data_IF_235757135958
#
_entry.id   IF_235757135958
#
_cell.length_a   1.000
_cell.length_b   1.000
_cell.length_c   1.000
_cell.angle_alpha   90.00
_cell.angle_beta   90.00
_cell.angle_gamma   90.00
#
_symmetry.space_group_name_H-M   'P 1'
#
loop_
_entity.id
_entity.type
_entity.pdbx_description
1 polymer ?
#
# COMPACT_ATOMS: atom_id res chain seq x y z
N UNK A 1 10.47 38.21 -11.21
CA UNK A 1 11.07 37.20 -11.12
C UNK A 1 10.58 36.49 -11.99
N UNK A 2 11.51 35.84 -12.66
CA UNK A 2 11.17 34.93 -14.58
C UNK A 2 11.15 33.96 -13.83
N UNK A 3 9.95 32.95 -14.19
CA UNK A 3 9.48 30.87 -14.19
C UNK A 3 10.90 30.72 -14.77
N UNK A 4 11.70 30.39 -14.63
CA UNK A 4 11.94 28.90 -15.59
C UNK A 4 11.72 27.60 -16.10
N UNK A 5 11.40 28.06 -16.91
CA UNK A 5 10.48 27.12 -17.51
C UNK A 5 10.95 25.64 -17.61
N UNK A 6 10.61 24.66 -16.92
CA UNK A 6 10.61 23.16 -16.66
C UNK A 6 10.83 22.58 -15.32
N UNK A 7 10.84 22.83 -14.09
CA UNK A 7 10.69 22.29 -13.11
C UNK A 7 9.41 21.89 -12.75
N UNK A 8 8.66 20.80 -13.16
CA UNK A 8 7.58 20.51 -12.74
C UNK A 8 7.76 20.33 -11.43
N UNK A 9 7.02 21.20 -10.33
CA UNK A 9 7.11 20.73 -8.61
C UNK A 9 6.51 19.34 -8.94
N UNK A 10 7.51 18.21 -8.61
CA UNK A 10 7.13 17.30 -7.76
C UNK A 10 5.79 16.92 -6.85
N UNK A 11 4.78 16.84 -7.17
CA UNK A 11 3.53 16.94 -6.09
C UNK A 11 3.47 15.16 -5.51
N UNK A 12 3.68 14.76 -4.70
CA UNK A 12 3.48 13.74 -3.96
C UNK A 12 2.60 14.08 -2.37
N UNK A 13 1.53 12.87 -2.24
CA UNK A 13 0.57 13.40 -0.87
C UNK A 13 1.00 12.21 -0.06
N UNK A 14 1.44 12.08 0.94
CA UNK A 14 1.18 11.01 2.50
C UNK A 14 0.20 11.17 2.75
N UNK A 15 -1.10 10.22 3.08
CA UNK A 15 -2.28 10.24 3.78
C UNK A 15 -1.97 9.04 4.78
N UNK A 16 -1.87 9.30 5.90
CA UNK A 16 -2.05 8.17 7.35
C UNK A 16 -2.98 8.34 8.15
N UNK A 17 -3.70 7.13 8.43
CA UNK A 17 -4.81 7.23 8.71
C UNK A 17 -4.30 6.55 10.36
N UNK A 18 -4.19 7.70 11.37
CA UNK A 18 -3.45 7.99 12.73
C UNK A 18 -4.23 7.72 13.91
N UNK A 19 -3.79 6.92 14.87
CA UNK A 19 -4.59 6.70 16.34
C UNK A 19 -3.36 7.79 16.98
N UNK A 20 -3.57 7.15 18.85
CA UNK A 20 -2.57 7.49 19.55
C UNK A 20 -1.11 7.20 19.53
N UNK A 21 -0.77 6.24 18.84
CA UNK A 21 0.66 5.48 18.77
C UNK A 21 1.20 5.88 17.59
N UNK A 22 0.59 6.73 16.62
CA UNK A 22 1.15 6.58 15.11
C UNK A 22 2.41 7.17 15.30
N UNK A 23 3.44 6.37 13.96
CA UNK A 23 4.85 6.87 14.15
C UNK A 23 5.17 7.90 13.26
N UNK A 24 4.29 8.72 12.55
CA UNK A 24 4.15 9.77 10.88
C UNK A 24 5.17 10.46 11.79
N UNK A 25 4.91 11.05 13.06
CA UNK A 25 5.89 12.08 13.90
C UNK A 25 7.53 12.15 13.17
N UNK A 26 7.63 10.84 13.72
CA UNK A 26 9.30 10.47 13.54
C UNK A 26 9.34 10.85 12.06
N UNK A 27 8.74 10.72 10.72
CA UNK A 27 8.69 11.25 9.47
C UNK A 27 9.30 12.48 8.94
N UNK A 28 8.84 13.50 9.93
CA UNK A 28 8.97 14.73 9.88
C UNK A 28 10.24 14.78 10.09
N UNK A 29 11.21 14.55 10.75
CA UNK A 29 12.65 14.66 11.30
C UNK A 29 13.70 15.55 9.95
N UNK A 30 13.35 15.32 9.31
CA UNK A 30 14.06 15.87 7.40
C UNK A 30 13.03 17.02 7.05
N UNK A 31 12.12 17.76 7.78
CA UNK A 31 11.09 18.48 6.61
C UNK A 31 11.77 18.89 5.87
N UNK A 32 11.99 19.87 6.20
CA UNK A 32 13.15 20.86 5.30
C UNK A 32 13.56 20.35 4.46
N UNK A 33 13.83 18.60 3.84
CA UNK A 33 14.08 18.07 2.53
C UNK A 33 12.78 17.23 2.23
N UNK A 34 11.50 17.40 2.57
CA UNK A 34 10.31 16.96 2.12
C UNK A 34 10.14 17.17 0.78
N UNK A 35 9.58 16.32 -0.23
CA UNK A 35 9.16 16.18 -1.61
C UNK A 35 7.86 15.69 -1.40
N UNK A 36 7.19 15.97 -0.33
CA UNK A 36 5.61 15.57 -0.72
C UNK A 36 5.15 16.37 0.75
N UNK A 37 3.79 16.30 0.61
CA UNK A 37 2.67 16.70 1.66
C UNK A 37 2.31 15.87 2.44
N UNK A 38 2.09 15.67 3.68
CA UNK A 38 1.01 14.92 4.86
C UNK A 38 -0.22 15.82 4.94
N UNK A 39 -1.09 14.75 5.02
CA UNK A 39 -2.22 14.72 5.46
C UNK A 39 -2.88 13.92 7.07
N UNK A 40 -2.89 14.16 7.71
CA UNK A 40 -3.45 13.13 8.98
C UNK A 40 -4.47 13.01 9.23
N UNK A 41 -5.09 11.72 9.19
CA UNK A 41 -6.36 11.18 9.12
C UNK A 41 -6.52 10.49 10.37
N UNK A 42 -7.02 10.98 11.47
CA UNK A 42 -6.86 10.85 12.71
C UNK A 42 -8.37 9.69 12.71
N UNK A 43 -8.41 8.43 13.11
CA UNK A 43 -9.61 8.03 13.57
C UNK A 43 -10.30 8.02 14.90
N UNK A 44 -9.26 8.14 15.85
CA UNK A 44 -8.81 8.37 17.11
C UNK A 44 -8.89 10.34 17.50
N UNK A 45 -10.19 9.91 18.48
CA UNK A 45 -10.92 11.52 18.74
C UNK A 45 -10.36 12.55 19.29
N UNK A 46 -9.37 11.75 20.38
CA UNK A 46 -8.48 12.12 21.53
C UNK A 46 -7.16 12.26 20.55
N UNK A 47 -6.30 11.31 19.91
CA UNK A 47 -4.96 11.96 19.07
C UNK A 47 -5.42 12.58 18.33
N UNK A 48 -7.03 13.05 17.96
CA UNK A 48 -6.67 14.15 16.95
C UNK A 48 -6.98 15.44 17.93
N UNK A 49 -7.66 15.49 18.97
CA UNK A 49 -7.58 17.04 20.08
C UNK A 49 -6.15 17.70 20.31
N UNK A 50 -5.37 16.24 20.36
CA UNK A 50 -4.31 16.60 20.99
C UNK A 50 -2.54 16.49 20.49
N UNK A 51 -3.55 16.32 18.82
CA UNK A 51 -2.45 16.71 17.99
C UNK A 51 -1.76 18.37 17.85
N UNK A 52 -0.62 18.54 18.09
CA UNK A 52 0.17 20.12 18.32
C UNK A 52 1.14 19.93 17.09
N UNK A 53 1.13 19.27 16.18
CA UNK A 53 2.14 19.26 15.23
C UNK A 53 2.11 20.23 13.87
N UNK A 54 1.30 20.62 13.90
CA UNK A 54 0.61 21.57 13.19
C UNK A 54 0.68 21.62 11.74
N UNK A 55 0.46 20.19 11.31
CA UNK A 55 0.38 19.55 10.23
C UNK A 55 -1.11 19.65 9.77
N UNK A 56 -1.86 19.63 8.16
CA UNK A 56 -3.13 19.47 7.88
C UNK A 56 -3.97 18.10 8.46
N UNK A 57 -5.10 18.15 9.47
CA UNK A 57 -5.65 16.88 9.77
C UNK A 57 -6.71 16.82 9.54
N UNK A 58 -7.97 15.63 9.46
CA UNK A 58 -8.84 15.36 9.30
C UNK A 58 -9.36 14.16 10.88
N UNK A 59 -10.82 14.45 10.64
CA UNK A 59 -11.14 13.62 12.08
C UNK A 59 -12.07 12.80 11.12
N UNK A 60 -11.96 11.53 11.20
CA UNK A 60 -12.71 10.27 10.38
C UNK A 60 -12.64 8.99 11.66
N UNK A 61 -13.83 8.89 11.80
CA UNK A 61 -13.54 7.59 12.45
C UNK A 61 -14.16 6.67 11.64
N UNK A 62 -13.79 5.24 11.69
CA UNK A 62 -14.04 4.29 10.82
C UNK A 62 -12.35 3.39 10.49
N UNK A 63 -12.30 2.41 9.57
CA UNK A 63 -11.45 1.62 9.60
C UNK A 63 -10.79 2.66 8.97
N UNK A 64 -9.29 1.76 7.93
CA UNK A 64 -8.47 2.30 7.08
C UNK A 64 -9.11 2.25 5.43
N UNK A 65 -9.73 2.12 5.00
CA UNK A 65 -10.29 2.21 3.31
C UNK A 65 -11.72 2.94 3.44
N UNK A 66 -12.53 2.63 4.34
CA UNK A 66 -13.57 3.78 4.46
C UNK A 66 -13.56 5.19 4.79
N UNK A 67 -12.18 5.38 5.85
CA UNK A 67 -11.68 6.54 6.72
C UNK A 67 -10.86 7.17 5.42
N UNK A 68 -10.00 6.84 4.70
CA UNK A 68 -9.14 6.92 3.52
C UNK A 68 -9.80 7.78 2.11
N UNK A 69 -10.89 6.76 1.84
CA UNK A 69 -12.37 7.66 0.92
C UNK A 69 -12.40 8.60 1.61
N UNK A 70 -13.04 8.78 2.57
CA UNK A 70 -13.41 9.98 2.76
C UNK A 70 -12.42 11.14 3.00
N UNK A 71 -11.48 10.72 3.56
CA UNK A 71 -10.32 12.12 3.92
C UNK A 71 -9.93 12.20 2.05
N UNK A 72 -9.84 11.67 1.30
CA UNK A 72 -9.19 12.00 0.21
C UNK A 72 -10.48 12.55 -0.81
N UNK A 73 -11.88 12.21 -0.43
CA UNK A 73 -12.96 12.83 -1.29
C UNK A 73 -12.99 13.99 -0.88
N UNK A 74 -13.14 14.27 0.59
CA UNK A 74 -14.01 15.70 1.64
C UNK A 74 -12.13 16.57 2.02
N UNK A 75 -11.63 16.38 1.79
CA UNK A 75 -10.08 16.93 2.62
C UNK A 75 -9.10 17.02 1.24
N UNK A 76 -8.84 16.65 0.13
CA UNK A 76 -7.93 16.56 -0.65
C UNK A 76 -8.63 17.05 -2.01
N UNK A 77 -8.05 17.73 -2.86
CA UNK A 77 -8.09 18.40 -4.51
C UNK A 77 -6.72 16.91 -4.74
N UNK A 78 -7.15 15.97 -5.18
CA UNK A 78 -6.25 14.91 -5.84
C UNK A 78 -5.60 15.76 -7.31
N UNK A 79 -5.98 16.28 -7.68
CA UNK A 79 -5.34 17.08 -9.66
C UNK A 79 -3.86 17.42 -8.92
N UNK A 80 -4.30 17.72 -7.56
CA UNK A 80 -2.50 18.17 -7.38
C UNK A 80 -1.46 17.77 -7.16
N UNK A 81 -1.62 16.32 -7.16
CA UNK A 81 -0.63 15.40 -7.17
C UNK A 81 -0.80 14.06 -8.19
N UNK A 82 0.72 13.69 -8.39
CA UNK A 82 0.59 12.51 -9.50
C UNK A 82 0.60 11.31 -8.06
N UNK A 83 1.52 11.47 -7.09
CA UNK A 83 1.26 9.59 -6.50
C UNK A 83 0.79 10.29 -4.82
N UNK A 84 0.03 8.89 -4.43
CA UNK A 84 0.07 9.31 -3.01
C UNK A 84 0.41 7.64 -2.49
N UNK A 85 1.01 8.15 -1.09
CA UNK A 85 1.54 6.76 -0.46
C UNK A 85 0.01 6.70 0.93
N UNK A 86 -0.02 5.94 0.77
CA UNK A 86 -1.42 5.29 2.23
C UNK A 86 -0.70 4.36 3.21
N UNK A 87 0.31 4.57 4.02
CA UNK A 87 1.20 3.34 4.92
C UNK A 87 -0.02 3.27 6.17
N UNK A 88 0.36 2.25 6.73
CA UNK A 88 -0.05 2.37 8.00
C UNK A 88 0.57 3.23 9.12
N UNK A 89 0.25 3.45 10.60
CA UNK A 89 0.90 4.11 11.21
C UNK A 89 1.60 3.72 11.93
N UNK A 90 1.88 2.43 11.70
CA UNK A 90 3.31 1.97 12.68
C UNK A 90 4.33 1.15 11.97
N UNK A 91 4.62 2.26 10.84
CA UNK A 91 5.90 2.31 9.69
C UNK A 91 6.41 3.26 10.76
N UNK A 92 8.07 2.70 10.21
CA UNK A 92 9.31 3.39 11.02
C UNK A 92 9.86 3.88 9.32
N UNK A 93 9.81 5.38 9.17
CA UNK A 93 10.46 5.66 7.84
C UNK A 93 11.25 6.54 8.30
N UNK A 94 11.91 6.58 7.21
CA UNK A 94 12.82 8.37 7.00
C UNK A 94 12.50 9.18 6.44
N UNK A 95 12.35 10.52 6.30
CA UNK A 95 11.71 11.76 5.40
C UNK A 95 12.54 11.36 3.72
N UNK A 96 13.72 10.92 3.92
CA UNK A 96 14.64 10.71 2.82
C UNK A 96 14.37 9.42 1.73
N UNK A 97 13.79 8.11 3.37
CA UNK A 97 12.99 7.54 2.41
C UNK A 97 11.79 7.26 1.87
N UNK A 98 10.45 8.06 2.41
CA UNK A 98 9.47 8.56 1.48
C UNK A 98 10.11 9.45 0.52
N UNK A 99 10.79 10.30 0.43
CA UNK A 99 11.61 10.98 -0.68
C UNK A 99 11.90 9.88 -1.91
N UNK A 100 12.43 8.97 -1.51
CA UNK A 100 13.21 7.89 -2.27
C UNK A 100 12.11 6.75 -2.87
N UNK A 101 10.85 6.64 -2.00
CA UNK A 101 9.83 6.07 -2.74
C UNK A 101 8.92 6.73 -3.82
N UNK A 102 8.61 7.91 -3.31
CA UNK A 102 8.02 8.45 -4.70
C UNK A 102 8.85 8.66 -6.02
N UNK A 103 10.26 8.89 -5.66
CA UNK A 103 11.36 9.62 -6.89
C UNK A 103 11.01 8.01 -7.41
N UNK A 104 11.16 6.32 -7.20
CA UNK A 104 10.87 5.69 -7.90
C UNK A 104 9.91 5.27 -8.11
N UNK A 105 9.17 5.98 -7.87
CA UNK A 105 7.55 5.47 -8.32
C UNK A 105 7.44 5.90 -9.32
N UNK A 106 8.25 7.60 -9.43
CA UNK A 106 7.48 8.16 -10.72
C UNK A 106 8.88 7.61 -11.54
N UNK A 107 9.99 7.14 -11.59
CA UNK A 107 11.10 6.95 -12.21
C UNK A 107 10.67 5.92 -13.41
N UNK A 108 9.87 5.23 -12.74
CA UNK A 108 9.46 3.90 -13.49
C UNK A 108 8.45 4.05 -13.61
N UNK A 109 7.47 4.69 -13.55
CA UNK A 109 6.20 4.69 -13.72
C UNK A 109 4.93 4.25 -13.63
N UNK A 110 5.34 4.13 -11.93
CA UNK A 110 4.15 2.66 -11.91
C UNK A 110 3.26 2.97 -11.57
N UNK A 111 2.23 2.49 -11.47
CA UNK A 111 0.32 2.39 -11.29
C UNK A 111 0.42 2.61 -9.69
N UNK A 112 1.21 1.25 -9.01
CA UNK A 112 1.21 0.62 -7.74
C UNK A 112 2.39 0.13 -7.44
N UNK A 113 2.95 0.50 -5.88
CA UNK A 113 3.96 0.05 -5.50
C UNK A 113 4.30 0.31 -3.75
N UNK A 114 5.04 -0.37 -3.02
CA UNK A 114 5.19 -0.52 -1.64
C UNK A 114 6.66 -0.14 -1.30
N UNK A 115 7.48 0.29 -0.26
CA UNK A 115 8.65 0.04 0.16
C UNK A 115 8.69 -1.52 0.58
N UNK A 116 10.08 -2.17 0.21
CA UNK A 116 10.15 -3.36 1.22
C UNK A 116 9.99 -3.23 2.44
N UNK A 117 9.90 -4.11 2.92
CA UNK A 117 10.06 -4.21 4.30
C UNK A 117 11.32 -4.64 5.19
N UNK A 118 11.77 -3.87 6.27
CA UNK A 118 12.99 -4.63 6.78
C UNK A 118 13.14 -5.85 7.21
N UNK A 119 14.17 -6.98 7.54
CA UNK A 119 14.11 -8.34 7.75
C UNK A 119 13.63 -8.38 9.69
N UNK A 120 13.93 -7.24 10.27
CA UNK A 120 13.24 -7.07 11.79
C UNK A 120 11.76 -6.64 11.39
N UNK A 121 11.40 -6.69 10.71
CA UNK A 121 9.79 -6.14 10.58
C UNK A 121 8.66 -7.11 10.77
N UNK A 122 7.42 -7.01 11.16
CA UNK A 122 6.20 -7.93 11.29
C UNK A 122 5.89 -8.47 9.78
N UNK A 123 5.45 -9.04 9.14
CA UNK A 123 5.36 -9.19 7.60
C UNK A 123 3.73 -10.26 7.84
N UNK A 124 3.02 -10.07 6.80
CA UNK A 124 2.09 -10.99 6.09
C UNK A 124 2.52 -11.87 5.02
N UNK A 125 3.59 -11.47 3.84
CA UNK A 125 4.22 -11.91 3.21
C UNK A 125 5.99 -12.07 2.85
N UNK A 126 6.17 -12.79 3.29
CA UNK A 126 7.89 -12.97 2.74
C UNK A 126 8.29 -12.07 1.77
N UNK A 127 7.86 -11.96 0.17
CA UNK A 127 8.20 -11.48 -0.50
C UNK A 127 8.15 -9.62 -0.35
N UNK A 128 7.40 -9.81 0.10
CA UNK A 128 7.65 -8.07 0.61
C UNK A 128 9.07 -7.80 1.93
N UNK A 129 9.80 -8.97 2.20
CA UNK A 129 10.73 -8.40 2.74
C UNK A 129 11.92 -7.66 1.95
N UNK A 130 12.87 -6.93 2.37
CA UNK A 130 14.43 -6.75 1.76
C UNK A 130 14.67 -7.66 1.24
N UNK A 131 15.12 -7.32 -0.47
CA UNK A 131 16.40 -8.56 -1.24
C UNK A 131 17.54 -7.74 -1.16
N UNK A 132 18.53 -7.98 -0.60
CA UNK A 132 20.07 -7.87 -0.89
C UNK A 132 20.42 -7.98 -1.95
N UNK A 133 20.50 -6.69 -2.84
CA UNK A 133 20.77 -7.22 -3.95
C UNK A 133 20.24 -6.94 -5.51
N UNK A 134 18.83 -6.09 -5.23
CA UNK A 134 18.05 -5.46 -5.81
C UNK A 134 17.39 -3.71 -5.17
N UNK A 135 17.58 -3.27 -5.95
CA UNK A 135 16.92 -1.80 -5.75
C UNK A 135 15.44 -1.91 -5.42
N UNK A 136 15.18 -2.56 -6.66
CA UNK A 136 12.95 -3.04 -7.13
C UNK A 136 13.17 -4.26 -7.51
N UNK A 137 12.31 -4.83 -7.18
CA UNK A 137 11.89 -6.15 -7.72
C UNK A 137 10.13 -5.52 -8.40
N UNK A 138 9.66 -5.98 -9.89
CA UNK A 138 8.53 -5.87 -10.29
C UNK A 138 7.55 -6.95 -10.09
N UNK A 139 6.54 -6.69 -9.09
CA UNK A 139 5.75 -8.08 -8.69
C UNK A 139 4.56 -7.44 -9.33
N UNK A 140 3.62 -8.85 -9.07
CA UNK A 140 1.82 -8.78 -9.46
C UNK A 140 1.30 -8.56 -8.07
N UNK A 141 1.96 -8.33 -7.10
CA UNK A 141 1.60 -8.00 -5.62
C UNK A 141 1.63 -7.19 -4.93
N UNK A 142 1.33 -5.73 -4.78
CA UNK A 142 1.15 -4.88 -3.88
C UNK A 142 0.66 -4.95 -2.65
N UNK A 143 0.63 -4.73 -1.16
CA UNK A 143 -0.12 -5.51 -0.22
C UNK A 143 -0.57 -3.88 0.60
N UNK A 144 -1.73 -4.09 1.34
CA UNK A 144 -3.06 -3.38 1.61
C UNK A 144 -1.95 -2.17 3.08
N UNK A 145 -0.61 -2.37 3.45
CA UNK A 145 0.09 -1.89 4.29
C UNK A 145 0.43 -0.83 3.86
N UNK A 146 1.25 -0.80 3.02
CA UNK A 146 1.86 0.60 2.47
C UNK A 146 1.73 1.02 0.96
N UNK A 147 0.27 1.00 0.28
CA UNK A 147 0.40 1.12 -1.06
C UNK A 147 1.09 2.88 -1.47
N UNK A 148 1.72 2.56 -2.07
CA UNK A 148 2.14 4.11 -3.05
C UNK A 148 1.40 4.19 -4.76
N UNK A 149 0.01 5.04 -4.62
CA UNK A 149 -0.61 4.75 -5.96
C UNK A 149 -0.21 6.00 -6.81
N UNK A 150 -0.41 5.60 -8.03
CA UNK A 150 -0.17 6.83 -9.25
C UNK A 150 -1.95 7.20 -8.97
N UNK A 151 -1.81 9.06 -9.48
CA UNK A 151 -3.34 9.20 -8.96
C UNK A 151 -4.72 8.20 -9.86
N UNK A 152 -4.32 8.23 -11.20
CA UNK A 152 -5.20 7.92 -12.20
C UNK A 152 -5.43 6.30 -11.44
N UNK A 153 -4.31 5.38 -11.04
CA UNK A 153 -5.23 4.13 -10.14
C UNK A 153 -5.30 3.83 -9.04
N UNK A 154 -5.36 5.36 -8.27
CA UNK A 154 -6.00 5.52 -6.86
C UNK A 154 -7.35 6.54 -7.50
N UNK A 155 -7.77 6.90 -8.79
CA UNK A 155 -9.18 7.55 -8.74
C UNK A 155 -10.19 6.50 -8.89
N UNK A 156 -9.41 5.30 -10.11
CA UNK A 156 -10.30 4.22 -10.38
C UNK A 156 -10.86 3.48 -9.16
N UNK A 157 -10.14 3.29 -7.97
CA UNK A 157 -10.19 2.38 -7.06
C UNK A 157 -11.44 3.57 -5.61
N UNK A 158 -10.94 3.97 -5.78
CA UNK A 158 -11.85 5.59 -4.59
C UNK A 158 -13.23 4.90 -4.55
N UNK A 159 -14.03 5.17 -5.93
CA UNK A 159 -15.45 4.38 -5.54
C UNK A 159 -15.59 3.14 -4.78
N UNK A 160 -14.94 2.10 -5.16
CA UNK A 160 -14.85 0.79 -4.83
C UNK A 160 -15.24 0.88 -3.15
N UNK A 161 -14.02 1.47 -2.59
CA UNK A 161 -13.33 0.94 -1.28
C UNK A 161 -14.30 2.02 -0.45
N UNK A 162 -15.30 2.45 -0.78
CA UNK A 162 -16.37 3.51 -0.13
C UNK A 162 -17.04 2.72 1.65
N UNK A 163 -17.47 1.48 1.28
CA UNK A 163 -18.02 0.70 2.26
C UNK A 163 -16.58 -0.43 2.82
N UNK A 164 -15.55 -0.45 2.29
CA UNK A 164 -14.31 -1.16 2.76
C UNK A 164 -13.91 -0.78 3.99
N UNK A 165 -13.77 -1.56 5.13
CA UNK A 165 -13.25 -1.04 6.45
C UNK A 165 -11.37 -1.40 6.48
N UNK A 166 -11.27 -2.67 5.86
CA UNK A 166 -10.06 -3.73 5.42
C UNK A 166 -9.22 -3.37 4.82
N UNK A 167 -10.17 -3.00 3.32
CA UNK A 167 -9.10 -3.32 2.23
C UNK A 167 -9.07 -4.62 1.52
N UNK A 168 -9.28 -5.29 2.33
CA UNK A 168 -9.33 -6.92 2.04
C UNK A 168 -9.51 -7.46 0.60
N UNK A 169 -8.33 -7.34 -0.15
CA UNK A 169 -8.77 -8.00 -1.44
C UNK A 169 -8.22 -7.36 -2.33
N UNK A 170 -7.98 -5.94 -2.11
CA UNK A 170 -7.14 -4.35 -3.05
C UNK A 170 -5.93 -5.12 -3.97
N UNK A 171 -5.02 -5.82 -3.05
CA UNK A 171 -4.21 -6.26 -3.06
C UNK A 171 -4.05 -7.79 -4.56
N UNK A 172 -5.30 -7.74 -4.42
CA UNK A 172 -5.18 -9.19 -5.64
C UNK A 172 -5.74 -8.42 -7.24
N UNK A 173 -6.13 -7.23 -7.15
CA UNK A 173 -6.61 -6.58 -7.99
C UNK A 173 -6.01 -5.13 -8.65
N UNK A 174 -5.28 -4.22 -7.86
CA UNK A 174 -4.61 -3.17 -8.32
C UNK A 174 -3.65 -3.33 -9.39
N UNK A 175 -2.88 -4.25 -9.21
CA UNK A 175 -1.92 -4.66 -9.99
C UNK A 175 -2.32 -5.08 -11.48
N UNK A 176 -3.43 -5.00 -11.56
CA UNK A 176 -4.02 -5.10 -12.81
C UNK A 176 -5.15 -4.62 -13.57
N UNK A 177 -5.46 -3.37 -12.77
CA UNK A 177 -5.96 -2.29 -13.53
C UNK A 177 -5.29 -1.29 -14.95
N UNK A 178 -4.51 -1.05 -14.98
CA UNK A 178 -4.19 -0.59 -16.07
C UNK A 178 -3.87 -1.53 -17.46
N UNK A 179 -4.66 -0.38 -18.51
CA UNK A 179 -4.07 -1.08 -19.97
C UNK A 179 -3.09 -1.94 -20.07
N UNK A 180 -1.58 -1.63 -19.29
CA UNK A 180 -0.66 -2.55 -19.72
C UNK A 180 -0.21 -2.69 -18.09
N UNK A 181 -0.26 -3.92 -17.59
CA UNK A 181 0.46 -4.23 -16.49
C UNK A 181 1.30 -4.72 -16.09
N UNK A 182 2.27 -5.06 -17.53
CA UNK A 182 3.93 -5.38 -17.38
C UNK A 182 5.09 -4.09 -17.08
N UNK A 183 5.46 -4.57 -15.56
CA UNK A 183 6.62 -3.66 -14.46
C UNK A 183 5.80 -2.57 -14.02
N UNK A 184 4.19 -2.47 -14.00
CA UNK A 184 3.48 -1.76 -13.66
C UNK A 184 3.44 -1.27 -11.98
N UNK A 185 3.91 -2.37 -11.44
CA UNK A 185 3.98 -2.79 -9.99
C UNK A 185 4.98 -3.45 -9.31
N UNK A 186 6.02 -2.61 -8.13
CA UNK A 186 7.03 -3.25 -7.53
C UNK A 186 7.09 -2.73 -6.00
N UNK A 187 7.87 -3.25 -5.44
CA UNK A 187 8.51 -2.85 -4.49
C UNK A 187 9.68 -2.61 -4.21
N UNK A 188 9.86 -1.74 -3.62
CA UNK A 188 11.12 -0.89 -3.57
C UNK A 188 12.30 -1.53 -2.45
N UNK A 189 13.71 -2.21 -2.59
CA UNK A 189 14.47 -2.83 -1.79
C UNK A 189 15.45 -1.93 -1.31
N UNK A 190 15.63 -0.30 -2.29
CA UNK A 190 16.11 0.50 -1.71
C UNK A 190 15.77 1.77 -1.22
N UNK A 191 14.19 1.70 -0.83
CA UNK A 191 13.55 2.37 0.37
C UNK A 191 12.63 1.71 1.49
N UNK A 192 13.56 0.94 2.20
CA UNK A 192 12.67 -0.12 3.02
C UNK A 192 12.43 0.72 4.08
N UNK A 193 11.02 -0.06 4.49
CA UNK A 193 10.78 0.49 6.10
C UNK A 193 10.29 -0.12 7.05
N UNK A 194 10.24 0.12 8.08
CA UNK A 194 9.85 -1.33 9.62
C UNK A 194 8.83 -1.29 10.04
N UNK A 195 7.96 -2.57 9.75
CA UNK A 195 6.39 -2.29 9.94
C UNK A 195 6.99 -2.76 11.85
N UNK A 196 6.33 -2.20 12.62
CA UNK A 196 6.69 -2.33 14.23
C UNK A 196 5.88 -2.89 15.33
N UNK A 197 4.30 -3.19 14.55
CA UNK A 197 3.32 -3.72 15.52
C UNK A 197 3.22 -5.23 14.65
N UNK A 198 2.41 -6.13 15.53
CA UNK A 198 2.19 -7.76 15.30
C UNK A 198 1.31 -7.17 14.00
N UNK A 199 1.27 -8.11 13.10
CA UNK A 199 0.14 -7.66 11.68
C UNK A 199 -1.42 -7.92 12.23
N UNK A 200 -2.40 -7.06 12.28
CA UNK A 200 -3.62 -7.95 11.78
C UNK A 200 -4.10 -7.42 13.58
N UNK A 201 -3.51 -7.17 14.62
CA UNK A 201 -4.30 -6.85 15.77
C UNK A 201 -5.41 -5.77 15.59
N UNK A 202 -4.99 -4.67 15.44
CA UNK A 202 -6.58 -3.46 14.95
C UNK A 202 -7.57 -4.15 14.07
N UNK A 203 -7.13 -4.81 13.06
CA UNK A 203 -8.02 -5.09 12.08
C UNK A 203 -8.80 -6.44 12.78
N UNK A 204 -8.59 -7.27 13.60
CA UNK A 204 -9.86 -7.51 14.50
C UNK A 204 -10.41 -6.88 15.42
N UNK A 205 -9.80 -6.30 16.02
CA UNK A 205 -11.31 -5.27 16.51
C UNK A 205 -12.03 -4.76 15.93
N UNK A 206 -11.60 -4.08 14.59
CA UNK A 206 -12.60 -3.29 14.28
C UNK A 206 -13.57 -3.97 13.37
N UNK A 207 -13.12 -5.33 12.29
CA UNK A 207 -13.88 -6.47 11.97
C UNK A 207 -14.63 -7.28 13.29
N UNK A 208 -14.48 -7.35 14.24
CA UNK A 208 -15.26 -7.94 15.23
C UNK A 208 -16.85 -7.07 15.94
N UNK A 209 -16.14 -5.42 15.56
CA UNK A 209 -17.11 -4.53 15.81
C UNK A 209 -18.25 -4.25 14.84
N UNK A 210 -17.66 -4.62 13.80
CA UNK A 210 -18.64 -4.58 12.74
C UNK A 210 -19.71 -5.91 12.08
N UNK A 211 -19.11 -7.12 12.57
CA UNK A 211 -19.95 -8.14 12.74
C UNK A 211 -19.81 -9.32 11.17
N UNK A 212 -18.74 -8.24 10.47
CA UNK A 212 -18.40 -8.84 9.05
C UNK A 212 -16.62 -9.40 9.25
N UNK A 213 -16.32 -10.54 8.51
CA UNK A 213 -15.39 -10.91 8.53
C UNK A 213 -14.42 -10.82 7.41
N UNK A 214 -13.06 -10.21 7.31
CA UNK A 214 -12.29 -9.79 6.39
C UNK A 214 -12.76 -10.63 4.83
N UNK A 215 -12.60 -12.12 4.85
CA UNK A 215 -12.69 -12.96 3.90
C UNK A 215 -14.50 -12.35 3.34
N UNK A 216 -15.08 -11.97 3.79
CA UNK A 216 -16.42 -11.71 3.27
C UNK A 216 -16.37 -10.29 2.74
N UNK A 217 -15.49 -9.14 3.51
CA UNK A 217 -15.48 -7.53 2.63
C UNK A 217 -14.34 -8.10 1.73
N UNK A 218 -13.55 -9.16 1.83
CA UNK A 218 -12.46 -9.43 0.47
C UNK A 218 -13.14 -9.90 -0.73
N UNK A 219 -14.39 -10.51 -0.45
CA UNK A 219 -15.72 -11.43 -1.69
C UNK A 219 -15.96 -10.06 -2.74
N UNK A 220 -17.22 -9.48 -0.96
CA UNK A 220 -17.89 -8.61 -1.92
C UNK A 220 -16.83 -7.43 -2.53
N UNK A 221 -15.87 -6.86 -2.20
CA UNK A 221 -14.43 -6.20 -2.88
C UNK A 221 -14.48 -6.47 -4.23
N UNK A 222 -14.22 -7.85 -4.41
CA UNK A 222 -13.45 -8.48 -5.60
C UNK A 222 -14.38 -8.57 -6.59
N UNK A 223 -15.61 -9.00 -6.00
CA UNK A 223 -16.91 -9.23 -6.98
C UNK A 223 -17.57 -7.53 -7.91
N UNK A 224 -16.95 -6.38 -6.88
CA UNK A 224 -17.27 -5.50 -7.55
C UNK A 224 -16.29 -5.19 -8.86
N UNK A 225 -14.87 -5.85 -8.41
CA UNK A 225 -13.78 -5.86 -9.61
C UNK A 225 -13.85 -7.13 -10.74
N UNK A 226 -15.05 -7.25 -10.94
CA UNK A 226 -15.75 -8.75 -11.37
C UNK A 226 -14.02 -9.91 -11.24
N UNK A 227 -13.25 -10.15 -10.69
CA UNK A 227 -12.18 -11.12 -9.96
C UNK A 227 -12.83 -11.59 -8.77
N UNK A 228 -12.55 -12.89 -8.80
CA UNK A 228 -12.84 -13.92 -7.30
C UNK A 228 -11.34 -14.41 -7.02
N UNK A 229 -10.60 -14.82 -8.15
CA UNK A 229 -9.45 -15.35 -7.44
C UNK A 229 -8.65 -14.79 -6.39
N UNK A 230 -7.66 -15.32 -5.66
CA UNK A 230 -6.63 -14.97 -4.76
C UNK A 230 -5.43 -14.85 -5.87
N UNK A 231 -4.83 -13.32 -5.60
CA UNK A 231 -3.52 -13.31 -6.90
C UNK A 231 -2.64 -14.16 -6.10
N UNK A 232 -1.41 -15.19 -6.38
CA UNK A 232 -0.32 -15.80 -5.83
C UNK A 232 1.05 -14.71 -6.28
N UNK A 233 1.31 -14.68 -4.80
CA UNK A 233 2.74 -12.93 -5.39
C UNK A 233 3.39 -13.83 -5.89
N UNK A 234 4.36 -13.44 -7.02
CA UNK A 234 5.18 -13.87 -7.78
C UNK A 234 6.01 -11.59 -8.03
N UNK A 235 7.21 -11.97 -7.55
CA UNK A 235 8.50 -11.47 -8.48
C UNK A 235 8.74 -11.61 -9.59
N UNK A 236 8.55 -11.19 -10.76
CA UNK A 236 8.95 -11.69 -12.23
C UNK A 236 10.00 -10.77 -12.46
N UNK A 237 10.05 -9.67 -12.36
CA UNK A 237 11.45 -8.91 -13.27
C UNK A 237 12.37 -8.46 -11.92
N UNK A 238 13.24 -7.21 -12.35
CA UNK A 238 13.96 -6.53 -11.33
C UNK A 238 14.84 -5.68 -11.75
N UNK A 239 15.27 -4.78 -10.61
CA UNK A 239 16.50 -4.17 -10.83
C UNK A 239 17.59 -4.68 -10.14
N UNK A 240 18.84 -4.97 -10.23
CA UNK A 240 19.64 -5.14 -9.42
C UNK A 240 20.40 -4.19 -8.93
N UNK A 241 20.85 -4.17 -7.77
CA UNK A 241 21.83 -3.01 -7.39
C UNK A 241 22.42 -2.73 -8.06
N UNK A 242 23.36 -2.91 -9.32
CA UNK A 242 24.18 -2.13 -9.63
C UNK A 242 23.36 -1.69 -10.86
N UNK A 243 21.78 -1.66 -11.27
CA UNK A 243 21.11 -0.89 -12.28
C UNK A 243 20.85 -2.06 -13.47
N UNK A 244 21.19 -3.21 -12.99
CA UNK A 244 20.93 -4.42 -14.38
C UNK A 244 19.87 -4.64 -14.45
N UNK A 245 18.86 -4.66 -15.53
CA UNK A 245 17.47 -5.64 -15.06
C UNK A 245 17.50 -7.36 -15.10
N UNK A 246 17.19 -7.79 -14.31
CA UNK A 246 16.88 -9.31 -14.20
C UNK A 246 15.43 -9.73 -14.59
N UNK A 247 15.33 -10.61 -15.30
CA UNK A 247 13.79 -11.34 -16.42
C UNK A 247 13.67 -12.47 -15.94
N UNK A 248 12.63 -12.37 -15.93
CA UNK A 248 11.66 -14.16 -15.50
C UNK A 248 11.28 -14.10 -14.17
N UNK A 249 10.57 -14.88 -13.41
CA UNK A 249 9.97 -15.16 -12.23
C UNK A 249 11.38 -16.11 -11.51
N UNK A 250 11.78 -17.35 -12.51
CA UNK A 250 12.59 -18.13 -11.84
C UNK A 250 14.74 -17.35 -11.59
N UNK A 251 14.57 -16.47 -12.28
CA UNK A 251 15.80 -15.77 -11.98
C UNK A 251 15.53 -14.86 -11.18
N UNK A 252 14.72 -14.43 -11.07
CA UNK A 252 14.24 -13.26 -9.96
C UNK A 252 13.94 -13.95 -8.90
N UNK A 253 13.58 -14.94 -8.82
CA UNK A 253 12.96 -16.08 -7.05
C UNK A 253 14.44 -16.81 -6.94
N UNK A 254 15.31 -16.95 -8.14
CA UNK A 254 16.36 -17.33 -7.35
C UNK A 254 17.74 -16.87 -6.31
N UNK A 255 17.22 -15.13 -6.68
CA UNK A 255 18.45 -13.78 -6.44
C UNK A 255 17.72 -13.73 -4.90
N UNK A 256 16.35 -13.89 -5.16
CA UNK A 256 15.34 -13.57 -3.67
C UNK A 256 16.08 -14.57 -2.49
N UNK A 257 15.43 -16.33 -3.36
CA UNK A 257 16.16 -16.95 -2.08
C UNK A 257 17.64 -16.89 -1.96
N UNK A 258 18.61 -16.70 -2.18
CA UNK A 258 19.70 -16.67 -2.10
C UNK A 258 20.14 -15.17 -1.08
N UNK A 259 19.64 -14.44 -0.99
CA UNK A 259 19.17 -13.17 -0.35
C UNK A 259 18.53 -13.53 0.95
N UNK A 260 17.54 -14.53 1.32
CA UNK A 260 17.04 -14.71 2.24
C UNK A 260 17.37 -16.01 2.99
N UNK A 261 18.39 -16.54 2.73
CA UNK A 261 19.16 -17.65 3.33
C UNK A 261 20.48 -17.01 4.18
N UNK A 262 20.97 -15.89 3.01
CA UNK A 262 22.23 -14.95 4.02
C UNK A 262 21.62 -14.78 5.07
N UNK A 263 20.04 -14.61 5.29
CA UNK A 263 19.38 -13.73 6.26
C UNK A 263 18.65 -15.08 7.37
N UNK A 264 18.90 -15.96 6.47
CA UNK A 264 18.04 -16.89 7.38
C UNK A 264 18.22 -17.13 9.15
N UNK A 265 19.39 -17.10 9.91
CA UNK A 265 19.87 -17.01 11.28
C UNK A 265 18.87 -15.80 11.67
N UNK A 266 18.93 -14.43 10.85
CA UNK A 266 18.42 -13.06 11.71
C UNK A 266 17.03 -13.52 11.72
N UNK A 267 16.78 -13.75 13.12
CA UNK A 267 15.19 -14.01 13.21
C UNK A 267 14.60 -12.81 12.94
N UNK A 268 13.72 -12.85 11.89
CA UNK A 268 12.52 -12.28 11.84
C UNK A 268 11.59 -12.67 13.06
N UNK A 269 10.32 -11.47 13.38
CA UNK A 269 9.36 -12.01 14.22
C UNK A 269 8.37 -13.00 14.05
N UNK A 270 8.54 -13.44 12.71
CA UNK A 270 7.25 -14.44 12.81
C UNK A 270 8.35 -16.53 12.46
N UNK A 271 7.65 -16.88 13.38
CA UNK A 271 7.78 -18.48 13.67
C UNK A 271 7.38 -19.06 11.87
N UNK A 272 7.12 -18.51 10.99
CA UNK A 272 6.27 -19.43 9.99
C UNK A 272 7.52 -18.97 8.47
N UNK A 273 8.66 -18.82 8.80
CA UNK A 273 9.37 -17.64 7.42
C UNK A 273 9.98 -18.86 6.73
N UNK A 274 10.47 -20.34 7.35
CA UNK A 274 10.47 -21.43 6.93
C UNK A 274 9.51 -22.12 5.47
N UNK A 275 8.17 -21.96 6.10
CA UNK A 275 7.63 -22.14 5.58
C UNK A 275 6.93 -21.56 4.22
N UNK A 276 7.08 -20.48 4.49
CA UNK A 276 6.75 -18.97 3.62
C UNK A 276 7.97 -18.57 2.75
N UNK A 277 9.25 -19.19 2.96
CA UNK A 277 10.25 -19.15 2.43
C UNK A 277 10.14 -20.33 1.27
N UNK A 278 9.62 -21.99 1.23
CA UNK A 278 9.39 -22.30 0.73
C UNK A 278 8.22 -22.35 -0.26
N UNK A 279 7.29 -21.82 -0.19
CA UNK A 279 6.18 -21.13 -0.77
C UNK A 279 6.24 -20.45 -1.32
N UNK A 280 7.20 -19.60 -1.04
CA UNK A 280 7.57 -18.06 -2.48
C UNK A 280 8.75 -19.12 -3.18
N UNK A 281 9.59 -19.49 -2.91
CA UNK A 281 11.04 -20.53 -4.08
C UNK A 281 9.62 -21.23 -4.47
N UNK A 282 8.69 -21.99 -4.23
CA UNK A 282 7.82 -22.83 -5.58
C UNK A 282 6.98 -21.81 -5.70
N UNK A 283 6.30 -20.44 -5.75
CA UNK A 283 4.99 -19.63 -6.87
C UNK A 283 6.62 -19.33 -7.65
N UNK A 284 8.18 -18.51 -7.24
CA UNK A 284 8.48 -18.23 -8.28
C UNK A 284 9.08 -19.57 -9.36
N UNK A 285 9.26 -20.28 -9.27
CA UNK A 285 9.60 -21.54 -10.22
C UNK A 285 8.70 -21.67 -11.35
N UNK A 286 7.29 -21.78 -10.39
CA UNK A 286 6.23 -22.66 -11.26
C UNK A 286 4.92 -21.87 -11.43
N UNK A 287 5.56 -20.58 -11.01
CA UNK A 287 4.38 -19.72 -10.86
C UNK A 287 3.68 -18.66 -12.19
N UNK A 288 3.01 -18.59 -12.74
CA UNK A 288 2.62 -17.81 -13.91
C UNK A 288 2.16 -16.49 -13.34
N UNK A 289 2.40 -15.43 -14.29
CA UNK A 289 1.59 -13.82 -13.75
C UNK A 289 0.90 -13.74 -14.67
N UNK A 290 -0.38 -13.64 -14.61
CA UNK A 290 -1.29 -12.57 -15.58
C UNK A 290 -1.39 -11.44 -15.25
N UNK A 291 -1.20 -10.62 -16.76
CA UNK A 291 -1.13 -9.27 -16.77
C UNK A 291 -2.56 -8.99 -17.64
N UNK A 292 -3.44 -9.41 -17.96
CA UNK A 292 -4.66 -9.21 -18.50
C UNK A 292 -4.86 -7.83 -17.68
N UNK A 293 -5.79 -7.13 -18.37
CA UNK A 293 -6.66 -6.14 -17.47
C UNK A 293 -7.69 -6.47 -16.89
N UNK A 294 -7.85 -6.04 -15.63
CA UNK A 294 -8.66 -6.24 -14.48
C UNK A 294 -9.66 -5.02 -14.94
N UNK A 295 -11.46 -5.56 -15.35
CA UNK A 295 -12.12 -4.18 -16.02
C UNK A 295 -13.08 -3.84 -15.08
N UNK A 296 -13.15 -2.69 -14.35
CA UNK A 296 -13.87 -2.37 -13.56
C UNK A 296 -15.15 -2.44 -13.69
N UNK A 297 -16.26 -3.45 -13.41
CA UNK A 297 -17.93 -2.88 -13.17
C UNK A 297 -18.75 -2.02 -12.48
N UNK A 298 -19.58 -1.53 -13.17
CA UNK A 298 -20.25 -0.18 -12.76
C UNK A 298 -20.95 -0.50 -11.80
N UNK A 299 -20.49 0.31 -10.72
CA UNK A 299 -21.05 0.32 -9.53
C UNK A 299 -22.67 0.53 -9.18
N UNK A 300 -23.63 -0.11 -8.96
CA UNK A 300 -25.03 0.33 -8.83
C UNK A 300 -25.30 1.05 -7.71
N UNK A 301 -25.88 1.96 -8.22
CA UNK A 301 -26.75 3.21 -7.21
C UNK A 301 -26.40 2.96 -5.84
N UNK A 302 -27.16 2.18 -5.27
CA UNK A 302 -26.84 1.91 -4.09
C UNK A 302 -25.52 1.21 -3.30
N UNK A 303 -24.95 1.50 -4.40
CA UNK A 303 -23.26 0.60 -3.85
C UNK A 303 -22.48 2.01 -3.55
N UNK A 304 -23.02 3.61 -3.82
CA UNK A 304 -22.51 4.81 -3.82
C UNK A 304 -22.33 5.47 -2.46
N UNK A 305 -23.73 4.93 -1.83
CA UNK A 305 -24.02 5.69 -0.74
C UNK A 305 -23.33 4.99 0.82
N UNK A 306 -22.63 6.11 1.20
CA UNK A 306 -22.39 5.62 2.65
C UNK A 306 -22.71 4.78 3.96
N UNK A 307 -22.48 3.77 4.66
CA UNK A 307 -23.86 3.07 5.00
C UNK A 307 -24.10 3.53 6.03
N UNK A 308 -23.74 5.18 6.21
CA UNK A 308 -24.42 6.04 7.47
C UNK A 308 -25.83 6.30 7.52
N UNK A 309 -26.29 6.79 6.46
CA UNK A 309 -27.42 7.32 5.35
C UNK A 309 -28.63 6.31 5.74
N UNK A 310 -28.54 5.00 5.62
CA UNK A 310 -29.69 4.24 5.60
C UNK A 310 -30.32 3.82 6.82
N UNK A 311 -29.87 4.37 8.02
CA UNK A 311 -30.57 3.94 9.51
C UNK A 311 -31.56 5.30 10.03
N UNK A 312 -31.73 6.42 8.78
CA UNK A 312 -32.47 7.42 9.43
C UNK A 312 -33.97 7.27 8.80
N UNK A 313 -33.83 6.52 7.67
CA UNK A 313 -35.10 6.30 6.86
C UNK A 313 -35.76 5.06 7.48
N UNK A 314 -35.98 4.41 8.57
CA UNK A 314 -36.93 3.20 8.53
C UNK A 314 -37.34 3.74 9.91
N UNK A 315 -36.88 4.76 10.58
CA UNK A 315 -37.58 5.25 12.32
C UNK A 315 -38.69 6.56 11.76
N UNK A 316 -39.53 6.70 10.63
CA UNK A 316 -40.33 8.07 10.93
C UNK A 316 -41.83 7.15 9.98
#
# INVERSE_FOLDING_TARGET
MKMVPGIQELRNLVVVRAGQSSLHNGWLAGQNERTWDLLVSYYDADAFGNDTSGMPKFFCAGGKWDGLFRTLNEAVDLSRYDYVWLPDDDLEASTQTINRIFELARLHNLAVCQPALTLDSYFSHIHTLTCAGFKLRFANYVEIMAPCLRRDTLQQLLPYVSNSKSGFGLDDVWCRLQPDNHKSAAIFDDAPVRHTRPVGLHLKSVVQQSGLSQEYEGAVLKNSFGFLDRTRPVCYAGIDSRGMMVNGPQSTGLRMALSHLKTWNKPPKNQQIRKDFFRMLRRQLIGTVDFSQIHLLPLKENDRKPASLSRQADNE
#
